data_IF_499152773332
#
_entry.id   IF_499152773332
#
_cell.length_a   1.000
_cell.length_b   1.000
_cell.length_c   1.000
_cell.angle_alpha   90.00
_cell.angle_beta   90.00
_cell.angle_gamma   90.00
#
_symmetry.space_group_name_H-M   'P 1'
#
loop_
_entity.id
_entity.type
_entity.pdbx_description
1 polymer ?
#
# COMPACT_ATOMS: atom_id res chain seq x y z
N UNK A 1 3.49 2.27 21.49
CA UNK A 1 2.07 1.76 20.88
C UNK A 1 1.37 1.97 19.69
N UNK A 2 -0.01 1.38 19.18
CA UNK A 2 -0.30 2.31 17.99
C UNK A 2 -1.30 3.38 18.86
N UNK A 3 -1.53 4.19 17.99
CA UNK A 3 -1.91 5.63 18.40
C UNK A 3 -3.81 5.29 17.72
N UNK A 4 -4.20 4.31 16.97
CA UNK A 4 -5.62 3.67 16.99
C UNK A 4 -5.46 2.77 17.41
N UNK A 5 -6.60 1.62 18.12
CA UNK A 5 -7.09 1.13 18.70
C UNK A 5 -7.69 0.20 17.05
N UNK A 6 -7.34 -1.43 16.76
CA UNK A 6 -7.34 -1.99 15.88
C UNK A 6 -9.17 -2.35 16.37
N UNK A 7 -9.49 -2.55 14.97
CA UNK A 7 -11.14 -2.28 15.34
C UNK A 7 -11.41 -3.76 14.33
N UNK A 8 -12.15 -4.69 15.28
CA UNK A 8 -12.07 -6.32 15.21
C UNK A 8 -13.34 -6.06 14.41
N UNK A 9 -13.36 -7.50 13.33
CA UNK A 9 -14.40 -6.91 12.31
C UNK A 9 -15.55 -7.83 12.88
N UNK A 10 -15.74 -8.52 14.06
CA UNK A 10 -17.07 -8.54 14.74
C UNK A 10 -17.64 -7.56 15.50
N UNK A 11 -17.22 -6.22 15.79
CA UNK A 11 -17.28 -5.64 16.17
C UNK A 11 -17.71 -4.08 15.21
N UNK A 12 -17.62 -4.36 13.61
CA UNK A 12 -17.97 -3.37 12.94
C UNK A 12 -19.51 -2.86 12.83
N UNK A 13 -19.58 -1.50 13.09
CA UNK A 13 -20.66 -1.12 12.71
C UNK A 13 -20.65 -0.82 11.14
N UNK A 14 -22.16 -0.91 10.81
CA UNK A 14 -23.02 -0.76 9.04
C UNK A 14 -21.79 -0.61 8.17
N UNK A 15 -21.62 1.59 8.77
CA UNK A 15 -20.89 1.74 7.53
C UNK A 15 -19.29 1.29 7.80
N UNK A 16 -18.69 0.85 8.68
CA UNK A 16 -17.87 0.39 8.88
C UNK A 16 -17.63 -1.28 8.05
N UNK A 17 -18.53 -1.85 8.69
CA UNK A 17 -18.40 -3.54 7.45
C UNK A 17 -18.64 -2.83 6.24
N UNK A 18 -19.80 -2.11 5.42
CA UNK A 18 -19.89 -2.07 4.76
C UNK A 18 -18.26 -1.11 3.57
N UNK A 19 -17.17 -0.55 4.34
CA UNK A 19 -16.17 -0.29 3.72
C UNK A 19 -15.11 -1.07 3.69
N UNK A 20 -15.15 -2.32 5.21
CA UNK A 20 -14.45 -3.53 5.30
C UNK A 20 -14.54 -4.38 3.55
N UNK A 21 -16.11 -4.95 3.69
CA UNK A 21 -16.31 -5.57 2.26
C UNK A 21 -15.70 -5.03 1.33
N UNK A 22 -15.83 -3.83 0.98
CA UNK A 22 -15.17 -3.33 -0.07
C UNK A 22 -13.50 -3.11 -0.66
N UNK A 23 -12.93 -2.89 0.93
CA UNK A 23 -11.23 -3.71 1.16
C UNK A 23 -11.39 -4.88 0.96
N UNK A 24 -11.83 -5.80 1.44
CA UNK A 24 -11.53 -7.22 1.11
C UNK A 24 -12.20 -7.77 0.27
N UNK A 25 -13.17 -7.21 -0.32
CA UNK A 25 -14.00 -7.74 -1.65
C UNK A 25 -13.69 -7.24 -3.03
N UNK A 26 -12.84 -6.41 -3.11
CA UNK A 26 -12.38 -5.42 -4.35
C UNK A 26 -11.43 -5.67 -5.42
N UNK A 27 -11.16 -5.18 -6.17
CA UNK A 27 -9.93 -5.53 -6.89
C UNK A 27 -8.62 -5.86 -6.72
N UNK A 28 -8.48 -5.60 -5.39
CA UNK A 28 -7.17 -5.29 -4.29
C UNK A 28 -7.27 -7.01 -3.48
N UNK A 29 -8.36 -7.59 -3.61
CA UNK A 29 -8.23 -9.27 -2.50
C UNK A 29 -8.38 -10.16 -3.78
N UNK A 30 -8.47 -9.77 -5.05
CA UNK A 30 -7.73 -10.97 -6.12
C UNK A 30 -6.70 -11.31 -6.04
N UNK A 31 -6.80 -12.68 -5.66
CA UNK A 31 -5.46 -13.68 -5.72
C UNK A 31 -4.94 -13.09 -4.19
N UNK A 32 -5.46 -13.03 -2.80
CA UNK A 32 -5.17 -12.94 -1.72
C UNK A 32 -6.12 -13.08 -0.53
N UNK A 33 -6.03 -14.00 0.36
CA UNK A 33 -6.66 -14.28 1.31
C UNK A 33 -6.90 -13.58 1.73
N UNK A 34 -8.43 -13.43 2.96
CA UNK A 34 -8.69 -12.15 4.08
C UNK A 34 -7.54 -11.98 4.92
N UNK A 35 -6.98 -13.29 5.56
CA UNK A 35 -5.57 -12.82 6.00
C UNK A 35 -4.71 -11.92 5.62
N UNK A 36 -4.48 -11.55 4.53
CA UNK A 36 -3.48 -10.94 3.92
C UNK A 36 -3.90 -9.42 4.33
N UNK A 37 -5.10 -8.90 4.99
CA UNK A 37 -5.42 -7.78 5.02
C UNK A 37 -5.82 -7.90 7.00
N UNK A 38 -5.95 -9.13 7.49
CA UNK A 38 -5.77 -8.61 8.66
C UNK A 38 -4.32 -8.82 9.57
N UNK A 39 -4.10 -8.54 11.27
CA UNK A 39 -2.72 -8.35 11.64
C UNK A 39 -3.61 -10.05 12.45
N UNK A 40 -2.48 -10.23 13.49
CA UNK A 40 -2.78 -11.27 14.01
C UNK A 40 -3.70 -10.54 15.51
N UNK A 41 -3.99 -9.61 15.59
CA UNK A 41 -5.38 -9.33 16.61
C UNK A 41 -6.65 -9.23 16.02
N UNK A 42 -6.71 -9.48 14.65
CA UNK A 42 -7.87 -9.83 13.70
C UNK A 42 -8.19 -8.46 13.36
N UNK A 43 -7.74 -7.48 13.55
CA UNK A 43 -7.77 -6.42 13.02
C UNK A 43 -7.03 -5.76 11.83
N UNK A 44 -7.62 -4.75 10.71
CA UNK A 44 -7.25 -4.58 9.60
C UNK A 44 -5.64 -3.76 9.76
N UNK A 45 -4.64 -4.44 8.71
CA UNK A 45 -3.52 -3.85 8.93
C UNK A 45 -3.20 -2.65 8.13
N UNK A 46 -2.28 -1.96 8.74
CA UNK A 46 -1.91 -0.58 8.53
C UNK A 46 -3.46 1.15 8.10
N UNK A 47 -2.51 1.10 7.20
CA UNK A 47 -3.56 2.26 6.65
C UNK A 47 -5.31 2.09 6.78
N UNK A 48 -5.28 0.69 6.14
CA UNK A 48 -7.01 0.49 6.62
C UNK A 48 -8.03 0.36 7.82
N UNK A 49 -7.19 -0.12 9.07
CA UNK A 49 -7.93 0.03 10.28
C UNK A 49 -7.63 2.09 10.55
N UNK A 50 -6.70 2.61 9.97
CA UNK A 50 -7.29 4.10 10.24
C UNK A 50 -8.72 4.31 9.25
N UNK A 51 -8.78 4.36 8.16
CA UNK A 51 -9.77 4.42 6.92
C UNK A 51 -10.98 3.82 7.28
N UNK A 52 -10.86 2.29 8.35
CA UNK A 52 -12.35 1.96 8.97
C UNK A 52 -13.14 3.01 10.67
N UNK A 53 -11.88 3.72 11.17
CA UNK A 53 -12.47 5.41 12.18
C UNK A 53 -13.48 5.72 11.16
N UNK A 54 -12.67 6.44 10.20
CA UNK A 54 -13.81 6.94 9.60
C UNK A 54 -14.07 6.71 8.24
N UNK A 55 -15.36 6.08 8.27
CA UNK A 55 -15.41 4.94 6.83
C UNK A 55 -16.17 5.96 5.40
N UNK A 56 -16.63 7.28 5.85
CA UNK A 56 -16.84 7.95 4.51
C UNK A 56 -15.49 8.51 3.76
N UNK A 57 -14.63 9.05 4.87
CA UNK A 57 -12.93 9.06 4.34
C UNK A 57 -12.20 8.24 4.26
N UNK A 58 -12.70 7.28 4.82
CA UNK A 58 -11.99 5.80 4.27
C UNK A 58 -12.01 5.29 2.97
N UNK A 59 -13.66 5.22 2.34
CA UNK A 59 -14.10 5.05 1.28
C UNK A 59 -13.63 6.16 0.07
N UNK A 60 -13.47 7.03 0.33
CA UNK A 60 -12.87 8.21 -0.90
C UNK A 60 -11.49 7.76 -0.97
N UNK A 61 -10.64 7.50 0.09
CA UNK A 61 -9.21 7.43 -0.18
C UNK A 61 -9.35 6.00 -1.02
N UNK A 62 -9.70 5.10 -0.57
CA UNK A 62 -9.98 3.61 -0.61
C UNK A 62 -10.01 4.20 -2.07
N UNK A 63 -11.46 4.12 -3.10
CA UNK A 63 -11.14 4.86 -4.04
C UNK A 63 -10.37 5.59 -4.80
N UNK A 64 -9.78 6.75 -4.56
CA UNK A 64 -8.70 7.34 -4.88
C UNK A 64 -7.46 6.13 -5.58
N UNK A 65 -6.62 5.40 -4.24
CA UNK A 65 -5.98 4.05 -4.36
C UNK A 65 -6.47 3.00 -5.32
N UNK A 66 -7.58 2.89 -6.21
CA UNK A 66 -8.13 2.02 -6.78
C UNK A 66 -7.88 2.44 -8.20
N UNK A 67 -8.63 4.00 -8.14
CA UNK A 67 -8.10 4.38 -9.36
C UNK A 67 -6.53 4.74 -9.78
N UNK A 68 -5.76 5.23 -8.74
CA UNK A 68 -4.31 5.37 -8.90
C UNK A 68 -3.61 3.88 -9.55
N UNK A 69 -4.33 2.94 -8.60
CA UNK A 69 -3.43 1.31 -9.14
C UNK A 69 -3.61 0.78 -10.60
N UNK A 70 -4.79 0.47 -10.55
CA UNK A 70 -5.51 -0.11 -11.71
C UNK A 70 -6.27 0.54 -13.21
N UNK A 71 -6.08 2.36 -12.99
CA UNK A 71 -6.67 3.21 -14.21
C UNK A 71 -5.40 4.14 -14.30
N UNK A 72 -4.45 4.42 -13.59
CA UNK A 72 -3.10 5.18 -13.61
C UNK A 72 -2.18 5.29 -15.11
N UNK A 73 -2.08 5.65 -15.06
CA UNK A 73 -0.82 5.98 -16.37
C UNK A 73 0.60 5.40 -15.67
N UNK A 74 0.60 5.17 -14.70
CA UNK A 74 2.07 3.97 -14.52
C UNK A 74 2.09 2.82 -14.41
N UNK A 75 2.88 2.26 -15.14
CA UNK A 75 2.98 0.85 -14.83
C UNK A 75 3.56 0.05 -13.75
N UNK A 76 3.42 -1.21 -13.07
CA UNK A 76 3.23 -1.69 -12.21
C UNK A 76 3.97 -1.70 -11.31
N UNK A 77 6.08 -1.60 -12.18
CA UNK A 77 6.94 -1.04 -11.66
C UNK A 77 7.31 0.07 -11.01
N UNK A 78 6.97 1.21 -12.25
CA UNK A 78 7.00 2.71 -12.20
C UNK A 78 6.13 3.13 -10.90
N UNK A 79 5.01 2.24 -10.43
CA UNK A 79 4.33 2.77 -8.95
C UNK A 79 4.51 2.13 -8.28
N UNK A 80 5.22 1.25 -7.94
CA UNK A 80 6.00 0.76 -6.93
C UNK A 80 7.07 1.32 -6.31
N UNK A 81 8.25 2.11 -7.61
CA UNK A 81 8.99 2.76 -7.23
C UNK A 81 8.43 4.24 -6.71
N UNK A 82 8.02 4.51 -7.18
CA UNK A 82 7.25 5.82 -6.68
C UNK A 82 6.89 5.58 -4.88
N UNK A 83 5.70 4.79 -4.77
CA UNK A 83 5.79 4.04 -3.42
C UNK A 83 6.51 3.90 -2.47
N UNK A 84 7.49 3.28 -3.07
CA UNK A 84 9.04 2.91 -2.24
C UNK A 84 9.51 4.02 -1.93
N UNK A 85 9.77 5.06 -2.58
CA UNK A 85 10.69 6.00 -2.41
C UNK A 85 9.91 7.34 -1.82
N UNK A 86 8.56 7.38 -1.55
CA UNK A 86 7.81 8.24 -0.38
C UNK A 86 7.56 7.26 0.51
N UNK A 87 7.47 5.98 0.73
CA UNK A 87 7.26 5.64 2.39
C UNK A 87 8.86 5.49 3.27
N UNK A 88 9.95 5.25 1.60
CA UNK A 88 11.28 5.44 2.57
C UNK A 88 11.55 6.53 3.21
N UNK A 89 11.14 7.87 2.14
CA UNK A 89 11.46 9.07 2.76
C UNK A 89 10.63 9.45 4.01
N UNK A 90 9.09 8.96 4.08
CA UNK A 90 8.80 9.60 5.27
C UNK A 90 8.54 7.88 6.65
N UNK A 91 9.66 7.40 6.52
CA UNK A 91 9.61 6.51 7.03
C UNK A 91 8.56 5.52 7.51
N UNK A 92 7.44 4.97 6.08
CA UNK A 92 6.35 4.27 6.48
C UNK A 92 6.71 3.13 6.40
N UNK A 93 6.90 2.53 7.64
CA UNK A 93 7.29 1.15 7.61
C UNK A 93 6.18 0.23 7.10
N UNK A 94 5.05 -0.03 7.29
CA UNK A 94 3.97 -0.17 6.78
C UNK A 94 3.84 -0.67 5.27
N UNK A 95 3.74 0.80 4.43
CA UNK A 95 3.98 1.30 2.99
C UNK A 95 5.69 0.38 2.43
N UNK A 96 6.62 -0.20 3.03
CA UNK A 96 7.99 -0.53 2.97
C UNK A 96 7.68 -2.10 2.88
N UNK A 97 7.33 -2.45 4.01
CA UNK A 97 6.77 -3.69 4.22
C UNK A 97 5.66 -4.58 2.81
N UNK A 98 4.71 -3.80 2.81
CA UNK A 98 3.83 -4.39 2.14
C UNK A 98 4.35 -4.24 0.59
N UNK A 99 4.55 -2.92 0.35
CA UNK A 99 5.28 -2.76 -1.39
C UNK A 99 6.61 -2.87 -2.10
N UNK A 100 7.38 -3.21 -0.91
CA UNK A 100 8.77 -3.92 -1.49
C UNK A 100 8.52 -5.24 -2.13
N UNK A 101 7.68 -6.02 -1.67
CA UNK A 101 7.15 -7.43 -1.61
C UNK A 101 6.89 -7.54 -3.19
N UNK A 102 5.89 -6.25 -3.38
CA UNK A 102 4.99 -6.22 -4.70
C UNK A 102 5.91 -5.72 -5.59
N UNK A 103 6.89 -4.89 -5.40
CA UNK A 103 7.88 -4.85 -6.42
C UNK A 103 8.65 -5.63 -6.64
N UNK A 104 9.41 -6.41 -6.09
CA UNK A 104 10.03 -7.96 -6.08
C UNK A 104 9.04 -8.53 -7.55
N UNK A 105 7.44 -8.84 -6.83
CA UNK A 105 6.67 -9.53 -7.29
C UNK A 105 6.21 -8.62 -9.16
N UNK A 106 6.84 -7.35 -9.01
CA UNK A 106 6.01 -7.11 -10.51
C UNK A 106 7.76 -6.65 -11.30
N UNK A 107 8.42 -7.50 -10.97
CA UNK A 107 10.31 -7.01 -11.48
C UNK A 107 11.10 -6.40 -11.42
N UNK A 108 10.50 -5.31 -10.30
CA UNK A 108 11.39 -4.22 -10.02
C UNK A 108 12.84 -4.98 -9.32
N UNK A 109 14.15 -5.07 -9.54
CA UNK A 109 15.45 -5.57 -9.34
C UNK A 109 16.13 -5.09 -7.72
N UNK A 110 16.20 -6.11 -6.93
CA UNK A 110 16.40 -5.92 -5.90
C UNK A 110 17.41 -5.00 -5.05
N UNK A 111 18.25 -5.15 -6.11
CA UNK A 111 19.68 -4.34 -5.70
C UNK A 111 19.03 -2.49 -6.30
N UNK A 112 17.82 -2.25 -6.72
CA UNK A 112 17.35 -1.25 -7.20
C UNK A 112 15.92 -0.75 -5.22
N UNK A 113 15.15 -1.95 -5.51
CA UNK A 113 15.14 -1.59 -4.04
C UNK A 113 15.47 -1.53 -2.63
N UNK A 114 16.78 -1.89 -3.05
CA UNK A 114 18.19 -1.53 -2.22
C UNK A 114 18.44 -0.03 -2.32
N UNK A 115 18.89 0.04 -2.97
CA UNK A 115 19.14 1.74 -3.22
C UNK A 115 18.33 2.38 -2.83
N UNK A 116 16.94 2.39 -2.93
CA UNK A 116 15.98 3.23 -2.27
C UNK A 116 15.96 3.16 -1.02
N UNK A 117 15.76 2.08 -0.28
CA UNK A 117 16.06 1.87 1.15
C UNK A 117 17.29 2.66 1.56
N UNK A 118 18.03 2.23 1.00
CA UNK A 118 19.55 3.13 1.16
C UNK A 118 19.49 4.51 1.10
N UNK A 119 18.36 5.08 0.49
CA UNK A 119 18.85 6.62 0.24
C UNK A 119 19.62 7.00 -1.07
N UNK A 120 20.10 6.11 -2.01
CA UNK A 120 21.03 6.35 -2.97
C UNK A 120 20.38 6.22 -4.60
N UNK A 121 21.38 6.99 -4.89
CA UNK A 121 21.29 6.58 -6.21
C UNK A 121 21.29 5.54 -7.31
N UNK A 122 19.87 5.30 -8.09
CA UNK A 122 19.37 4.02 -8.42
C UNK A 122 20.54 3.34 -9.54
N UNK A 123 20.76 2.20 -9.54
CA UNK A 123 21.88 1.47 -10.28
C UNK A 123 21.64 1.67 -11.65
N UNK A 124 22.12 1.28 -12.89
CA UNK A 124 22.08 1.08 -14.08
C UNK A 124 21.19 2.20 -15.04
N UNK A 125 20.55 2.06 -16.33
CA UNK A 125 19.97 2.48 -17.11
C UNK A 125 19.07 2.53 -16.88
N UNK A 126 17.63 2.17 -15.72
CA UNK A 126 16.61 2.33 -15.58
C UNK A 126 16.37 4.19 -15.70
N UNK A 127 16.01 4.28 -17.26
CA UNK A 127 15.35 5.58 -17.23
C UNK A 127 14.46 6.41 -16.68
N UNK A 128 13.55 5.17 -16.83
CA UNK A 128 11.83 5.62 -16.30
C UNK A 128 11.66 5.48 -15.21
N UNK A 129 12.24 4.50 -14.60
CA UNK A 129 12.64 4.24 -13.33
C UNK A 129 13.28 5.54 -11.85
N UNK A 130 14.53 5.70 -12.84
CA UNK A 130 15.20 6.88 -12.01
C UNK A 130 14.36 8.17 -12.44
N UNK A 131 13.74 8.58 -13.13
CA UNK A 131 13.07 9.73 -13.65
C UNK A 131 11.96 9.88 -12.31
N UNK A 132 11.23 9.26 -12.06
CA UNK A 132 10.07 8.86 -11.22
C UNK A 132 10.83 8.90 -9.79
N UNK A 133 11.92 7.94 -9.51
CA UNK A 133 12.72 8.33 -8.23
C UNK A 133 13.31 9.76 -7.75
N UNK A 134 13.53 10.21 -8.99
CA UNK A 134 13.87 11.65 -8.81
C UNK A 134 13.12 12.48 -8.50
N UNK A 135 11.39 12.70 -9.14
CA UNK A 135 10.86 13.27 -9.44
C UNK A 135 9.52 13.17 -7.82
N UNK A 136 9.87 12.19 -7.40
CA UNK A 136 9.03 12.18 -5.69
C UNK A 136 9.69 11.68 -4.52
#
# INVERSE_FOLDING_TARGET
MPRLTGLLVNNLNNDQRALFETLTGGKRSIGRSLDAFLGPDGAMRGPFNAMLHHPAAGAVVQRLGELLRFEGALNDAQREVAILTVGRHWRAQYEWWAHARIAEGVGVAPDLIQAIYDQAPLPGDASDLTAIHTFV
#
